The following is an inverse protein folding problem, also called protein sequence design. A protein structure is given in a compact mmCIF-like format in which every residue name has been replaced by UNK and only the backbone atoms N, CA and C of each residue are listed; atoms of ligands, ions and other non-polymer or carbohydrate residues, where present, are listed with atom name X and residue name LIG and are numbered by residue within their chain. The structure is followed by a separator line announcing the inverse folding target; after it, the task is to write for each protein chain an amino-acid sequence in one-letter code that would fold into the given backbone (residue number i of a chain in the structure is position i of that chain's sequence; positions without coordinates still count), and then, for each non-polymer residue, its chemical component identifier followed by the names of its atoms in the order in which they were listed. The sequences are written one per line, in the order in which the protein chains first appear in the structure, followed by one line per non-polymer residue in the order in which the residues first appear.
data_IF_982423840530
#
_entry.id   IF_982423840530
#
_cell.length_a   1.000
_cell.length_b   1.000
_cell.length_c   1.000
_cell.angle_alpha   90.00
_cell.angle_beta   90.00
_cell.angle_gamma   90.00
#
_symmetry.space_group_name_H-M   'P 1'
#
loop_
_entity.id
_entity.type
_entity.pdbx_description
1 polymer ?
#
# COMPACT_ATOMS: atom_id res chain seq x y z
N UNK A 1 -62.23 -30.05 13.37
CA UNK A 1 -62.09 -31.72 13.92
C UNK A 1 -61.49 -31.69 11.80
N UNK A 2 -60.61 -31.82 12.06
CA UNK A 2 -60.26 -33.29 11.21
C UNK A 2 -60.58 -33.52 10.37
N UNK A 3 -60.56 -33.95 9.24
CA UNK A 3 -58.66 -34.23 8.19
C UNK A 3 -58.30 -34.78 7.11
N UNK A 4 -57.47 -34.83 6.69
CA UNK A 4 -57.08 -34.90 5.16
C UNK A 4 -57.54 -36.39 4.61
N UNK A 5 -57.25 -36.17 3.07
CA UNK A 5 -56.27 -36.83 2.13
C UNK A 5 -55.54 -36.71 0.82
N UNK A 6 -54.22 -36.63 1.14
CA UNK A 6 -53.70 -36.66 -0.24
C UNK A 6 -53.81 -38.33 -0.84
N UNK A 7 -53.72 -38.31 -2.18
CA UNK A 7 -52.54 -39.03 -2.87
C UNK A 7 -51.62 -38.42 -4.01
N UNK A 8 -50.60 -39.22 -4.16
CA UNK A 8 -48.99 -38.71 -4.84
C UNK A 8 -49.52 -38.99 -6.31
N UNK A 9 -48.33 -38.83 -6.93
CA UNK A 9 -47.49 -39.13 -7.58
C UNK A 9 -46.83 -38.28 -9.02
N UNK A 10 -45.84 -37.54 -9.15
CA UNK A 10 -44.57 -38.00 -10.52
C UNK A 10 -45.05 -37.23 -11.20
N UNK A 11 -43.89 -36.62 -11.78
CA UNK A 11 -42.94 -36.49 -13.28
C UNK A 11 -42.65 -35.48 -14.11
N UNK A 12 -42.25 -35.41 -14.34
CA UNK A 12 -40.94 -34.31 -15.51
C UNK A 12 -40.88 -33.25 -15.48
N UNK A 13 -39.94 -32.34 -14.86
CA UNK A 13 -39.01 -31.12 -15.67
C UNK A 13 -39.20 -30.07 -15.88
N UNK A 14 -38.78 -29.05 -16.23
CA UNK A 14 -36.94 -28.93 -16.10
C UNK A 14 -36.79 -28.11 -15.34
N UNK A 15 -35.81 -28.02 -14.30
CA UNK A 15 -35.24 -27.62 -13.20
C UNK A 15 -34.72 -25.92 -14.16
N UNK A 16 -35.06 -25.33 -14.35
CA UNK A 16 -34.15 -24.04 -14.34
C UNK A 16 -33.19 -23.79 -13.66
N UNK A 17 -32.07 -24.33 -13.75
CA UNK A 17 -30.98 -24.02 -13.31
C UNK A 17 -30.72 -22.59 -13.89
N UNK A 18 -31.01 -21.98 -13.19
CA UNK A 18 -30.32 -20.12 -13.29
C UNK A 18 -29.21 -20.14 -12.74
N UNK A 19 -28.05 -20.31 -12.98
CA UNK A 19 -26.82 -20.45 -12.36
C UNK A 19 -26.52 -19.21 -12.15
N UNK A 20 -26.78 -19.02 -10.84
CA UNK A 20 -26.10 -18.23 -9.72
C UNK A 20 -24.82 -17.80 -10.53
N UNK A 21 -24.25 -17.02 -11.68
CA UNK A 21 -23.14 -16.54 -11.78
C UNK A 21 -22.35 -16.38 -10.77
N UNK A 22 -21.28 -17.26 -10.69
CA UNK A 22 -20.30 -17.24 -9.32
C UNK A 22 -19.40 -16.42 -9.77
N UNK A 23 -19.24 -15.23 -8.73
CA UNK A 23 -18.74 -13.79 -8.55
C UNK A 23 -17.13 -13.99 -9.01
N UNK A 24 -17.13 -15.56 -8.89
CA UNK A 24 -15.53 -16.13 -9.08
C UNK A 24 -14.81 -16.39 -10.45
N UNK A 25 -15.96 -16.29 -11.72
CA UNK A 25 -16.06 -16.52 -13.08
C UNK A 25 -15.44 -15.16 -13.71
N UNK A 26 -15.64 -14.49 -13.19
CA UNK A 26 -15.30 -12.75 -13.63
C UNK A 26 -13.60 -12.09 -13.04
N UNK A 27 -13.53 -12.94 -12.12
CA UNK A 27 -12.36 -12.83 -11.58
C UNK A 27 -10.79 -13.43 -12.12
N UNK A 28 -11.53 -14.17 -13.19
CA UNK A 28 -10.02 -15.33 -13.80
C UNK A 28 -9.93 -14.60 -15.17
N UNK A 29 -10.16 -13.91 -16.24
CA UNK A 29 -9.92 -13.63 -17.36
C UNK A 29 -9.66 -12.30 -17.40
N UNK A 30 -8.81 -11.80 -16.40
CA UNK A 30 -7.83 -10.60 -16.53
C UNK A 30 -6.32 -11.13 -16.16
N UNK A 31 -6.09 -12.40 -16.32
CA UNK A 31 -4.63 -12.80 -16.22
C UNK A 31 -4.59 -12.74 -17.39
N UNK A 32 -4.48 -11.86 -18.48
CA UNK A 32 -3.81 -11.59 -19.65
C UNK A 32 -2.50 -11.82 -19.06
N UNK A 33 -1.29 -12.94 -19.91
CA UNK A 33 -0.13 -13.23 -19.75
C UNK A 33 0.58 -12.10 -19.43
N UNK A 34 0.63 -10.98 -18.96
CA UNK A 34 1.82 -9.72 -18.78
C UNK A 34 2.99 -10.64 -18.53
N UNK A 35 3.66 -10.34 -19.44
CA UNK A 35 5.38 -10.63 -19.56
C UNK A 35 5.49 -10.12 -18.14
N UNK A 36 5.59 -10.54 -17.09
CA UNK A 36 5.99 -9.65 -15.65
C UNK A 36 7.21 -9.86 -16.32
N UNK A 37 7.60 -8.72 -16.96
CA UNK A 37 9.09 -8.30 -17.02
C UNK A 37 9.40 -7.65 -15.14
N UNK A 38 10.09 -8.84 -14.76
CA UNK A 38 11.17 -9.01 -13.66
C UNK A 38 11.52 -7.83 -13.48
N UNK A 39 11.30 -6.45 -13.25
CA UNK A 39 12.14 -5.73 -12.79
C UNK A 39 13.60 -6.38 -11.87
N UNK A 40 15.07 -6.51 -12.47
CA UNK A 40 15.54 -6.91 -11.66
C UNK A 40 16.11 -6.07 -10.97
N UNK A 41 15.45 -6.41 -9.41
CA UNK A 41 16.39 -5.91 -8.53
C UNK A 41 17.34 -5.70 -7.78
N UNK A 42 18.28 -6.58 -8.67
CA UNK A 42 19.57 -6.90 -8.84
C UNK A 42 20.85 -5.40 -8.63
N UNK A 43 20.19 -4.44 -9.18
CA UNK A 43 20.36 -3.44 -9.07
C UNK A 43 20.61 -2.23 -7.86
N UNK A 44 19.30 -2.56 -7.50
CA UNK A 44 18.50 -2.04 -5.95
C UNK A 44 19.67 -2.14 -4.75
N UNK A 45 19.66 -0.98 -3.52
CA UNK A 45 20.40 -0.99 -2.71
C UNK A 45 19.77 -1.50 -2.12
N UNK A 46 19.77 -1.82 -0.70
CA UNK A 46 18.92 -2.12 0.74
C UNK A 46 18.27 -0.87 1.00
N UNK A 47 18.88 0.39 0.40
CA UNK A 47 18.23 1.99 0.48
C UNK A 47 17.48 2.44 0.32
N UNK A 48 17.35 1.55 -0.86
CA UNK A 48 16.39 1.96 -2.30
C UNK A 48 15.22 1.27 -1.83
N UNK A 49 14.98 -0.18 -1.52
CA UNK A 49 14.01 -0.76 -0.91
C UNK A 49 13.80 -0.04 -0.03
N UNK A 50 14.57 0.56 1.09
CA UNK A 50 13.77 0.96 2.50
C UNK A 50 12.92 2.01 1.86
N UNK A 51 13.59 3.13 1.05
CA UNK A 51 12.54 4.02 0.12
C UNK A 51 11.43 3.54 -0.10
N UNK A 52 11.39 2.63 -1.16
CA UNK A 52 10.69 2.57 -2.39
C UNK A 52 9.09 2.04 -1.27
N UNK A 53 8.99 1.12 0.01
CA UNK A 53 8.59 0.80 0.99
C UNK A 53 7.64 2.08 1.84
N UNK A 54 8.71 2.74 2.51
CA UNK A 54 8.33 3.89 3.03
C UNK A 54 7.46 5.04 2.29
N UNK A 55 7.62 4.86 1.12
CA UNK A 55 7.31 5.98 -0.07
C UNK A 55 5.76 5.36 -0.60
N UNK A 56 5.59 3.96 -0.72
CA UNK A 56 3.88 3.19 -0.64
C UNK A 56 4.01 3.66 0.54
N UNK A 57 4.15 3.23 1.82
CA UNK A 57 3.32 3.42 2.91
C UNK A 57 2.51 5.00 2.86
N UNK A 58 3.66 5.91 2.56
CA UNK A 58 3.51 7.53 2.51
C UNK A 58 1.94 7.82 1.81
N UNK A 59 2.30 7.42 0.43
CA UNK A 59 1.56 7.66 -0.93
C UNK A 59 0.27 6.97 -0.96
N UNK A 60 -0.02 5.54 0.07
CA UNK A 60 -1.38 5.31 0.12
C UNK A 60 -1.94 5.99 1.49
N UNK A 61 -1.53 6.05 2.54
CA UNK A 61 -1.87 6.96 3.56
C UNK A 61 -2.20 8.54 3.01
N UNK A 62 -1.13 9.16 2.53
CA UNK A 62 -1.82 10.08 1.29
C UNK A 62 -3.08 10.23 0.47
N UNK A 63 -3.54 9.22 0.29
CA UNK A 63 -3.99 8.73 -1.11
C UNK A 63 -5.49 8.27 -0.09
N UNK A 64 -5.60 7.62 0.86
CA UNK A 64 -6.45 7.64 2.13
C UNK A 64 -6.83 8.76 2.65
N UNK A 65 -5.65 9.79 3.19
CA UNK A 65 -6.17 10.88 3.47
C UNK A 65 -6.93 11.86 2.79
N UNK A 66 -6.63 12.03 1.48
CA UNK A 66 -7.42 13.12 0.78
C UNK A 66 -8.83 12.66 0.77
N UNK A 67 -9.16 10.91 0.28
CA UNK A 67 -10.23 10.25 0.30
C UNK A 67 -11.11 11.05 1.08
N UNK A 68 -10.66 10.87 2.64
CA UNK A 68 -11.15 10.93 3.82
C UNK A 68 -11.52 11.96 4.43
N UNK A 69 -10.81 13.40 3.43
CA UNK A 69 -11.14 14.05 3.76
C UNK A 69 -10.52 14.98 4.91
N UNK A 70 -9.29 14.34 5.03
CA UNK A 70 -8.33 14.65 6.08
C UNK A 70 -7.44 16.19 5.82
N UNK A 71 -7.18 16.91 7.23
CA UNK A 71 -6.26 18.19 6.78
C UNK A 71 -5.08 17.83 5.62
N UNK A 72 -5.51 18.89 5.00
CA UNK A 72 -4.42 19.31 3.73
C UNK A 72 -2.65 18.84 4.16
N UNK A 73 -2.10 19.39 5.64
CA UNK A 73 -1.08 19.35 5.79
C UNK A 73 -0.36 17.84 5.86
N UNK A 74 -1.56 16.89 5.95
CA UNK A 74 -1.21 15.22 6.47
C UNK A 74 -1.37 15.02 4.56
N UNK A 75 -2.14 15.55 3.77
CA UNK A 75 -2.02 15.07 2.51
C UNK A 75 -0.40 15.23 1.71
N UNK A 76 -0.29 16.85 1.83
CA UNK A 76 0.40 17.77 1.16
C UNK A 76 2.18 16.90 1.87
N UNK A 77 2.40 16.93 3.09
CA UNK A 77 3.45 16.19 3.97
C UNK A 77 4.06 14.78 3.31
N UNK A 78 2.97 14.20 3.49
CA UNK A 78 2.78 12.49 2.81
C UNK A 78 3.14 12.32 1.87
N UNK A 79 2.46 12.98 0.58
CA UNK A 79 2.80 12.92 -0.65
C UNK A 79 4.27 13.57 -1.31
N UNK A 80 4.25 14.67 -0.36
CA UNK A 80 6.27 14.81 -0.63
C UNK A 80 6.95 14.11 -0.03
N UNK A 81 6.65 13.76 0.81
CA UNK A 81 7.83 12.24 1.13
C UNK A 81 7.61 10.82 0.24
N UNK A 82 6.40 10.72 -0.03
CA UNK A 82 6.08 9.51 -1.14
C UNK A 82 7.10 9.66 -2.06
N UNK A 83 6.93 11.63 -2.94
CA UNK A 83 7.61 11.58 -4.41
C UNK A 83 8.91 11.33 -3.73
N UNK A 84 9.82 11.82 -2.74
CA UNK A 84 10.85 12.51 -2.56
C UNK A 84 11.39 10.56 -2.27
N UNK A 85 10.81 10.11 -1.69
CA UNK A 85 11.89 8.33 -1.62
C UNK A 85 11.30 7.78 -3.01
N UNK A 86 10.15 8.05 -4.26
CA UNK A 86 10.16 7.24 -5.23
C UNK A 86 11.04 8.18 -5.89
N UNK A 87 11.89 9.00 -6.09
CA UNK A 87 12.64 9.74 -6.54
C UNK A 87 14.01 9.24 -6.24
N UNK A 88 14.13 9.08 -5.02
CA UNK A 88 15.65 8.09 -4.49
C UNK A 88 15.37 6.66 -5.08
N UNK A 89 14.58 5.93 -5.27
CA UNK A 89 14.17 4.68 -5.63
C UNK A 89 14.72 4.68 -6.53
N UNK A 90 13.96 5.48 -7.51
CA UNK A 90 14.18 5.22 -9.08
C UNK A 90 16.02 5.83 -9.88
N UNK A 91 16.44 6.87 -9.03
CA UNK A 91 17.92 7.06 -8.95
C UNK A 91 18.48 6.22 -8.92
N UNK A 92 18.66 5.35 -7.66
CA UNK A 92 19.09 3.84 -7.46
C UNK A 92 18.71 2.99 -8.43
N UNK A 93 17.84 2.57 -8.61
CA UNK A 93 17.52 1.53 -9.46
C UNK A 93 17.88 1.81 -11.05
N UNK A 94 18.08 3.08 -11.47
CA UNK A 94 18.26 3.37 -12.77
C UNK A 94 20.11 3.40 -12.98
N UNK A 95 20.50 3.95 -11.64
CA UNK A 95 22.08 4.48 -11.65
C UNK A 95 22.68 3.55 -10.95
N UNK A 96 22.59 2.86 -10.02
CA UNK A 96 23.00 2.36 -8.82
C UNK A 96 23.61 3.43 -8.09
N UNK A 97 22.99 4.82 -7.85
CA UNK A 97 23.46 5.43 -7.11
C UNK A 97 22.66 5.12 -5.20
N UNK A 98 23.41 4.91 -4.43
CA UNK A 98 22.93 4.46 -3.05
C UNK A 98 22.68 5.88 -2.44
N UNK A 99 20.93 5.75 -2.15
CA UNK A 99 20.74 7.01 -1.57
C UNK A 99 21.67 7.57 -0.22
N UNK A 100 21.47 8.90 -0.44
CA UNK A 100 22.77 9.76 0.78
C UNK A 100 21.68 9.99 2.11
N UNK A 101 22.20 10.11 3.57
CA UNK A 101 21.73 10.13 4.71
C UNK A 101 20.78 11.57 4.26
N UNK A 102 20.56 12.43 3.32
CA UNK A 102 19.79 13.43 3.52
C UNK A 102 18.21 12.84 3.24
N UNK A 103 18.23 12.00 2.17
CA UNK A 103 16.98 11.65 1.08
C UNK A 103 15.83 10.84 2.97
N UNK A 104 16.90 10.18 3.22
CA UNK A 104 16.31 9.25 4.31
C UNK A 104 15.76 10.79 5.04
N UNK A 105 16.31 11.83 6.02
CA UNK A 105 15.95 12.66 6.30
C UNK A 105 14.74 13.41 5.94
N UNK A 106 15.10 13.71 4.58
CA UNK A 106 13.95 14.29 4.39
C UNK A 106 12.81 13.40 4.09
N UNK A 107 12.08 12.14 3.82
CA UNK A 107 11.29 11.31 3.80
C UNK A 107 10.81 11.06 4.47
N UNK A 108 12.02 10.91 6.05
CA UNK A 108 11.63 10.76 7.17
C UNK A 108 10.73 11.84 8.24
N UNK A 109 11.53 12.92 7.92
CA UNK A 109 11.36 14.33 8.38
C UNK A 109 9.60 14.51 7.93
N UNK A 110 9.22 14.34 6.36
CA UNK A 110 8.04 14.33 6.03
C UNK A 110 6.93 13.72 6.37
N UNK A 111 7.29 12.18 6.84
CA UNK A 111 6.19 11.15 7.46
C UNK A 111 6.04 11.23 9.12
N UNK A 112 7.39 12.34 9.57
CA UNK A 112 6.82 12.23 10.59
C UNK A 112 6.08 13.69 11.25
N UNK A 113 6.41 14.34 10.12
CA UNK A 113 5.63 16.01 10.40
C UNK A 113 3.54 15.21 9.84
N UNK A 114 3.52 14.36 8.65
CA UNK A 114 2.51 13.99 8.31
C UNK A 114 1.18 13.44 9.51
N UNK A 115 2.07 11.98 9.78
CA UNK A 115 1.91 11.19 11.32
C UNK A 115 1.51 12.10 12.25
N UNK A 116 2.13 13.39 12.96
CA UNK A 116 1.72 14.15 13.98
C UNK A 116 0.61 14.86 13.56
N UNK A 117 0.17 15.32 12.59
CA UNK A 117 -1.10 16.50 11.89
C UNK A 117 -2.23 15.14 11.91
N UNK A 118 -1.89 13.71 11.26
CA UNK A 118 -3.07 12.81 11.35
C UNK A 118 -3.18 12.05 12.74
N UNK A 119 -2.63 12.04 14.08
CA UNK A 119 -2.66 11.88 15.30
C UNK A 119 -3.31 13.35 15.43
N UNK A 120 -2.67 14.42 15.65
CA UNK A 120 -3.77 15.16 16.24
C UNK A 120 -5.13 15.13 15.47
N UNK A 121 -5.30 15.15 14.44
CA UNK A 121 -6.62 14.62 13.87
C UNK A 121 -7.40 12.86 14.27
N UNK A 122 -6.95 12.87 15.13
CA UNK A 122 -8.00 11.44 15.42
C UNK A 122 -7.59 10.24 14.05
N UNK A 123 -6.62 10.08 13.39
CA UNK A 123 -6.63 9.54 12.18
C UNK A 123 -5.87 7.99 12.21
N UNK A 124 -5.58 7.49 13.59
CA UNK A 124 -5.02 6.53 14.05
C UNK A 124 -4.19 5.90 12.83
N UNK A 125 -5.10 5.13 12.06
CA UNK A 125 -4.41 4.31 10.68
C UNK A 125 -3.60 5.10 9.64
N UNK A 126 -3.56 6.45 9.36
CA UNK A 126 -2.84 7.02 8.47
C UNK A 126 -1.56 7.72 9.71
N UNK A 127 -1.76 7.68 11.13
CA UNK A 127 -0.84 8.66 11.60
C UNK A 127 0.25 7.33 12.48
N UNK A 128 -0.58 6.06 12.22
CA UNK A 128 0.32 4.57 12.72
C UNK A 128 1.35 4.38 10.99
N UNK A 129 1.10 4.24 9.79
CA UNK A 129 1.20 4.54 8.74
C UNK A 129 2.50 4.98 8.57
N UNK A 130 2.32 6.40 8.77
CA UNK A 130 3.38 7.38 8.36
C UNK A 130 4.16 7.40 9.82
N UNK A 131 3.59 7.12 11.10
CA UNK A 131 4.95 6.62 12.18
C UNK A 131 5.84 5.28 11.51
N UNK A 132 5.14 4.31 11.22
CA UNK A 132 5.83 3.05 10.76
C UNK A 132 7.02 3.53 9.65
N UNK A 133 6.63 4.25 8.49
CA UNK A 133 7.48 4.86 7.69
C UNK A 133 8.15 5.96 7.91
N UNK A 134 8.47 6.84 8.41
CA UNK A 134 9.31 7.61 9.07
C UNK A 134 10.25 6.59 9.70
N UNK A 135 9.88 5.84 10.10
CA UNK A 135 10.66 4.42 11.63
C UNK A 135 11.86 4.20 10.83
N UNK A 136 10.94 3.47 9.53
CA UNK A 136 11.90 2.45 8.63
C UNK A 136 12.99 3.38 8.01
N UNK A 137 12.84 4.49 8.15
CA UNK A 137 13.59 5.40 7.07
C UNK A 137 14.78 6.03 7.94
N UNK A 138 13.98 7.01 9.56
CA UNK A 138 15.12 7.33 10.22
C UNK A 138 15.60 6.31 10.77
N UNK A 139 15.60 5.32 11.20
CA UNK A 139 16.52 3.99 11.82
C UNK A 139 18.00 4.39 11.23
N UNK A 140 17.57 4.30 9.78
CA UNK A 140 19.31 4.06 9.15
C UNK A 140 19.63 5.65 9.52
N UNK A 141 19.47 6.45 9.87
CA UNK A 141 19.74 8.16 9.53
C UNK A 141 20.55 7.33 11.47
N UNK A 142 19.98 6.69 12.43
CA UNK A 142 20.56 6.47 13.46
C UNK A 142 22.09 5.50 12.90
N UNK A 143 21.27 4.41 12.47
CA UNK A 143 22.37 3.47 11.99
C UNK A 143 23.86 3.88 11.61
N UNK A 144 23.64 5.11 10.66
CA UNK A 144 24.84 5.57 10.00
C UNK A 144 25.72 6.59 11.22
N UNK A 145 24.58 7.58 11.77
CA UNK A 145 25.28 8.29 13.10
C UNK A 145 26.18 7.35 13.95
N UNK A 146 25.24 6.49 14.77
CA UNK A 146 25.67 5.77 16.04
C UNK A 146 26.49 4.62 15.64
N UNK A 147 26.38 4.16 14.66
CA UNK A 147 27.32 2.38 14.59
C UNK A 147 28.36 2.60 13.11
N UNK A 148 28.40 4.08 12.46
CA UNK A 148 29.13 4.25 11.63
C UNK A 148 29.57 3.55 10.58
N UNK A 149 28.12 2.47 10.22
CA UNK A 149 28.48 1.57 8.98
C UNK A 149 27.90 2.21 8.31
N UNK A 150 28.92 2.70 7.40
CA UNK A 150 28.94 3.32 5.72
C UNK A 150 28.68 1.83 4.79
#
# INVERSE_FOLDING_TARGET
MSQDPTPEASSDGPTADDGAADPTAAASEAAEDTDEEWIPLEGLSQEGLLLVFAGLACGLASLSAHGGGQPQPVVVFGAGAAAAALFGFVADLLTGYVPDLWVHLVVGGGASVAGAVALAGQHWGNAATFGAAAALVLYRVVDVEYRGTS
#
